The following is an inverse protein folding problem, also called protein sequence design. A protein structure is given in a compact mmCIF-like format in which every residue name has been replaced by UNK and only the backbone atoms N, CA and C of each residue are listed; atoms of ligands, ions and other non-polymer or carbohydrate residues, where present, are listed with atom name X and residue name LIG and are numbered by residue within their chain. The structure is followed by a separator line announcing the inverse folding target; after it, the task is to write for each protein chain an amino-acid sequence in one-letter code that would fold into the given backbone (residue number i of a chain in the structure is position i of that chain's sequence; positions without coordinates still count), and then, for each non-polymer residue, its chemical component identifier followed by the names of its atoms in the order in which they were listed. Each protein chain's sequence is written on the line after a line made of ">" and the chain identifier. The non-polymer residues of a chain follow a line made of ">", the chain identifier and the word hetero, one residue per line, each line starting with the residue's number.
data_IF_300214439540
#
_entry.id   IF_300214439540
#
_cell.length_a   1.000
_cell.length_b   1.000
_cell.length_c   1.000
_cell.angle_alpha   90.00
_cell.angle_beta   90.00
_cell.angle_gamma   90.00
#
_symmetry.space_group_name_H-M   'P 1'
#
loop_
_entity.id
_entity.type
_entity.pdbx_description
1 polymer ?
#
# COMPACT_ATOMS: atom_id res chain seq x y z
N UNK A 1 -60.82 6.68 -55.73
CA UNK A 1 -59.31 7.07 -55.24
C UNK A 1 -58.37 5.94 -55.54
N UNK A 2 -57.13 6.79 -56.20
CA UNK A 2 -56.38 6.28 -56.81
C UNK A 2 -55.40 5.17 -56.56
N UNK A 3 -55.15 3.97 -56.66
CA UNK A 3 -53.99 2.55 -56.37
C UNK A 3 -53.02 3.78 -55.97
N UNK A 4 -52.64 4.83 -56.75
CA UNK A 4 -50.99 5.33 -57.08
C UNK A 4 -50.67 6.15 -54.99
N UNK A 5 -52.08 6.26 -54.55
CA UNK A 5 -51.89 7.33 -53.36
C UNK A 5 -51.42 6.33 -52.21
N UNK A 6 -51.76 5.00 -52.18
CA UNK A 6 -51.91 3.85 -51.15
C UNK A 6 -50.51 3.60 -51.17
N UNK A 7 -49.78 3.24 -52.49
CA UNK A 7 -48.03 2.96 -52.52
C UNK A 7 -47.84 4.24 -51.97
N UNK A 8 -47.84 5.29 -52.49
CA UNK A 8 -46.81 6.30 -51.90
C UNK A 8 -46.98 6.52 -50.00
N UNK A 9 -48.22 6.24 -49.57
CA UNK A 9 -48.26 5.87 -48.20
C UNK A 9 -47.63 4.53 -47.75
N UNK A 10 -47.54 3.47 -48.38
CA UNK A 10 -47.00 2.53 -47.48
C UNK A 10 -45.92 2.57 -47.71
N UNK A 11 -45.28 3.31 -49.12
CA UNK A 11 -43.76 3.22 -49.22
C UNK A 11 -43.25 4.24 -47.80
N UNK A 12 -43.57 5.53 -47.86
CA UNK A 12 -43.41 6.23 -46.52
C UNK A 12 -43.76 5.39 -45.29
N UNK A 13 -44.27 4.67 -44.72
CA UNK A 13 -44.36 4.01 -43.54
C UNK A 13 -43.15 2.78 -42.98
N UNK A 14 -42.66 2.61 -44.44
CA UNK A 14 -41.39 1.20 -44.55
C UNK A 14 -40.18 1.88 -44.15
N UNK A 15 -39.87 3.52 -44.63
CA UNK A 15 -38.68 4.14 -44.90
C UNK A 15 -38.64 4.36 -43.32
N UNK A 16 -40.12 5.17 -42.89
CA UNK A 16 -39.88 5.11 -41.16
C UNK A 16 -39.65 4.41 -40.50
N UNK A 17 -40.20 2.94 -40.54
CA UNK A 17 -40.11 1.87 -39.89
C UNK A 17 -38.38 1.44 -40.42
N UNK A 18 -37.98 1.43 -41.55
CA UNK A 18 -36.39 1.24 -41.80
C UNK A 18 -35.35 2.20 -40.90
N UNK A 19 -35.74 3.90 -40.68
CA UNK A 19 -35.00 4.21 -40.20
C UNK A 19 -35.01 4.47 -38.72
N UNK A 20 -36.29 3.79 -37.75
CA UNK A 20 -35.97 3.57 -36.31
C UNK A 20 -35.51 2.25 -35.97
N UNK A 21 -35.65 1.78 -37.49
CA UNK A 21 -34.73 -0.04 -36.96
C UNK A 21 -33.24 0.29 -37.43
N UNK A 22 -32.74 1.26 -38.01
CA UNK A 22 -30.87 1.78 -38.24
C UNK A 22 -30.94 2.54 -37.14
N UNK A 23 -31.47 3.44 -36.21
CA UNK A 23 -31.04 3.93 -34.81
C UNK A 23 -31.14 3.15 -33.75
N UNK A 24 -31.94 1.87 -33.91
CA UNK A 24 -31.77 0.74 -32.76
C UNK A 24 -30.61 -0.47 -32.85
N UNK A 25 -29.58 -0.36 -34.20
CA UNK A 25 -28.85 -0.84 -34.05
C UNK A 25 -27.36 -0.61 -34.29
N UNK A 26 -26.98 0.30 -33.12
CA UNK A 26 -26.07 0.83 -32.72
C UNK A 26 -25.51 1.32 -31.37
N UNK A 27 -26.17 -0.07 -30.44
CA UNK A 27 -25.96 0.07 -29.42
C UNK A 27 -25.33 -1.72 -29.40
N UNK A 28 -24.49 -2.43 -30.54
CA UNK A 28 -23.70 -3.36 -30.15
C UNK A 28 -22.48 -2.68 -29.05
N UNK A 29 -22.31 -2.90 -27.46
CA UNK A 29 -21.81 -2.95 -26.65
C UNK A 29 -20.21 -3.54 -27.47
N UNK A 30 -18.94 -3.30 -27.95
CA UNK A 30 -18.17 -3.30 -28.78
C UNK A 30 -18.02 -3.82 -27.18
N UNK A 31 -17.36 -5.16 -26.68
CA UNK A 31 -17.15 -5.65 -25.72
C UNK A 31 -15.79 -5.39 -26.01
N UNK A 32 -15.04 -4.09 -25.66
CA UNK A 32 -13.11 -4.03 -25.76
C UNK A 32 -12.99 -5.51 -25.12
N UNK A 33 -12.02 -5.93 -25.77
CA UNK A 33 -11.28 -7.15 -25.50
C UNK A 33 -10.30 -6.54 -23.90
N UNK A 34 -10.88 -7.29 -22.66
CA UNK A 34 -9.91 -6.74 -21.85
C UNK A 34 -10.10 -5.71 -20.26
N UNK A 35 -11.34 -5.18 -20.89
CA UNK A 35 -12.09 -4.35 -19.90
C UNK A 35 -13.22 -5.14 -18.64
N UNK A 36 -12.44 -4.71 -17.59
CA UNK A 36 -13.07 -5.01 -16.30
C UNK A 36 -14.07 -3.73 -15.61
N UNK A 37 -15.00 -4.38 -15.31
CA UNK A 37 -15.92 -3.03 -14.40
C UNK A 37 -16.18 -3.85 -12.70
N UNK A 38 -16.06 -2.87 -12.09
CA UNK A 38 -16.19 -2.82 -10.63
C UNK A 38 -17.25 -1.72 -10.48
N UNK A 39 -18.06 -1.74 -9.27
CA UNK A 39 -18.96 -0.75 -8.89
C UNK A 39 -18.52 -1.48 -7.03
N UNK A 40 -17.75 -0.19 -6.34
CA UNK A 40 -17.75 -0.43 -5.05
C UNK A 40 -19.08 -0.22 -3.70
N UNK A 41 -18.96 -0.42 -2.74
CA UNK A 41 -19.95 -0.69 -2.12
C UNK A 41 -20.41 0.96 -1.64
N UNK A 42 -20.90 0.79 -0.16
CA UNK A 42 -20.72 2.77 0.21
C UNK A 42 -20.00 2.82 0.78
N UNK A 43 -19.38 3.98 0.41
CA UNK A 43 -18.37 5.27 0.66
C UNK A 43 -18.16 5.03 1.82
N UNK A 44 -16.82 5.24 2.24
CA UNK A 44 -16.28 5.82 4.05
C UNK A 44 -15.95 7.21 3.66
N UNK A 45 -16.23 7.80 5.05
CA UNK A 45 -16.25 9.37 5.33
C UNK A 45 -14.99 9.97 5.23
N UNK A 46 -13.93 10.23 4.25
CA UNK A 46 -12.85 10.56 5.07
C UNK A 46 -12.36 11.64 6.16
N UNK A 47 -11.47 11.57 6.68
CA UNK A 47 -11.14 13.05 7.93
C UNK A 47 -11.13 13.83 7.31
N UNK A 48 -11.32 14.84 8.48
CA UNK A 48 -10.91 16.56 8.27
C UNK A 48 -10.00 16.54 9.21
N UNK A 49 -8.58 17.03 8.60
CA UNK A 49 -7.59 17.54 9.37
C UNK A 49 -6.90 18.94 8.64
N UNK A 50 -6.42 19.63 10.08
CA UNK A 50 -6.35 21.13 9.80
C UNK A 50 -4.53 20.99 8.77
N UNK A 51 -4.59 21.94 7.79
CA UNK A 51 -3.30 22.20 7.72
C UNK A 51 -1.83 22.39 8.67
N UNK A 52 -1.05 21.23 8.39
CA UNK A 52 -0.15 21.51 9.86
C UNK A 52 1.09 23.14 9.37
N UNK A 53 1.13 23.21 10.81
CA UNK A 53 1.84 24.75 10.53
C UNK A 53 3.07 24.06 10.10
N UNK A 54 3.36 25.05 9.45
CA UNK A 54 5.03 25.28 8.98
C UNK A 54 6.01 25.26 10.20
N UNK A 55 7.13 24.17 10.37
CA UNK A 55 8.27 25.12 11.60
C UNK A 55 9.01 23.68 12.07
N UNK A 56 8.73 22.35 12.48
CA UNK A 56 9.15 21.71 13.60
C UNK A 56 10.00 20.25 12.91
N UNK A 57 11.29 20.20 12.98
CA UNK A 57 11.59 18.87 12.81
C UNK A 57 10.86 17.90 13.75
N UNK A 58 10.32 16.73 12.40
CA UNK A 58 9.97 15.71 13.50
C UNK A 58 10.24 15.09 14.18
N UNK A 59 9.21 14.81 15.79
CA UNK A 59 9.67 13.81 16.76
C UNK A 59 9.32 12.26 15.84
N UNK A 60 8.18 12.15 15.35
CA UNK A 60 7.54 10.86 14.91
C UNK A 60 7.86 11.04 13.63
N UNK A 61 7.95 9.69 12.83
CA UNK A 61 7.72 9.24 11.65
C UNK A 61 7.01 8.27 11.19
N UNK A 62 6.17 8.30 10.87
CA UNK A 62 5.49 7.12 9.75
C UNK A 62 5.46 7.09 8.15
N UNK A 63 5.82 6.45 7.95
CA UNK A 63 6.13 5.99 6.34
C UNK A 63 5.19 4.47 5.81
N UNK A 64 4.33 5.03 5.24
CA UNK A 64 3.55 4.09 4.99
C UNK A 64 3.16 3.84 2.63
N UNK A 65 3.21 2.46 2.65
CA UNK A 65 3.53 2.31 1.56
C UNK A 65 2.74 1.18 1.22
N UNK A 66 1.87 1.77 -0.17
CA UNK A 66 1.09 0.78 -0.92
C UNK A 66 1.58 0.10 -1.79
N UNK A 67 1.82 -1.43 -2.24
CA UNK A 67 3.08 -1.88 -2.82
C UNK A 67 1.73 -1.76 -4.11
N UNK A 68 2.58 -1.29 -5.05
CA UNK A 68 1.90 -1.46 -6.79
C UNK A 68 0.90 -0.47 -6.72
N UNK A 69 1.13 0.67 -6.36
CA UNK A 69 0.07 1.59 -5.90
C UNK A 69 0.20 2.71 -6.82
N UNK A 70 -0.01 3.28 -8.20
CA UNK A 70 0.42 3.63 -9.11
C UNK A 70 -0.68 4.83 -9.31
N UNK A 71 -0.74 6.17 -9.61
CA UNK A 71 -1.48 7.20 -10.01
C UNK A 71 -3.28 6.70 -10.75
N UNK A 72 -3.26 5.69 -11.62
CA UNK A 72 -4.11 4.83 -11.84
C UNK A 72 -4.70 4.29 -10.96
N UNK A 73 -3.99 3.53 -10.18
CA UNK A 73 -4.93 2.65 -8.91
C UNK A 73 -5.29 3.70 -7.63
N UNK A 74 -4.88 4.92 -7.93
CA UNK A 74 -5.59 6.03 -6.44
C UNK A 74 -6.45 6.16 -7.75
N UNK A 75 -6.44 6.86 -8.51
CA UNK A 75 -7.96 7.52 -9.38
C UNK A 75 -8.97 6.41 -9.40
N UNK A 76 -8.39 5.18 -9.52
CA UNK A 76 -9.55 3.83 -9.57
C UNK A 76 -10.19 4.00 -8.60
N UNK A 77 -9.60 4.27 -7.53
CA UNK A 77 -10.17 4.05 -6.33
C UNK A 77 -10.91 5.33 -5.29
N UNK A 78 -10.69 6.71 -5.87
CA UNK A 78 -10.85 7.82 -5.90
C UNK A 78 -12.60 7.73 -6.29
N UNK A 79 -12.53 7.43 -7.87
CA UNK A 79 -13.87 6.75 -8.11
C UNK A 79 -15.17 6.02 -7.18
N UNK A 80 -13.88 4.83 -7.17
CA UNK A 80 -14.60 4.20 -6.15
C UNK A 80 -15.37 4.57 -4.93
N UNK A 81 -14.83 5.32 -3.89
CA UNK A 81 -14.91 5.85 -2.94
C UNK A 81 -16.23 7.62 -2.85
N UNK A 82 -16.60 7.78 -4.15
CA UNK A 82 -17.51 8.44 -4.89
C UNK A 82 -16.53 9.89 -4.88
N UNK A 83 -15.22 10.18 -4.84
CA UNK A 83 -14.49 10.84 -5.77
C UNK A 83 -13.46 11.69 -4.04
N UNK A 84 -13.81 10.97 -3.15
CA UNK A 84 -12.62 11.49 -1.81
C UNK A 84 -12.12 10.65 -1.83
N UNK A 85 -10.46 10.51 -1.19
CA UNK A 85 -9.62 9.52 -0.16
C UNK A 85 -8.96 10.57 0.65
N UNK A 86 -8.50 10.27 1.92
CA UNK A 86 -8.14 10.72 2.95
C UNK A 86 -6.56 10.98 2.82
N UNK A 87 -5.77 10.41 1.61
CA UNK A 87 -4.33 10.95 1.10
C UNK A 87 -4.99 11.82 0.32
N UNK A 88 -5.65 12.35 -0.12
CA UNK A 88 -5.99 13.95 -0.81
C UNK A 88 -5.73 14.87 0.07
N UNK A 89 -6.05 15.10 1.31
CA UNK A 89 -6.19 15.35 2.70
C UNK A 89 -4.55 16.13 3.28
N UNK A 90 -3.29 15.89 2.63
CA UNK A 90 -1.64 15.90 2.51
C UNK A 90 -1.70 16.63 1.38
N UNK A 91 -0.68 18.34 1.80
CA UNK A 91 -0.72 19.08 1.23
C UNK A 91 0.18 19.14 0.07
N UNK A 92 1.41 18.11 0.64
CA UNK A 92 2.75 18.10 -0.31
C UNK A 92 2.55 17.05 -1.09
N UNK A 93 2.74 16.80 -2.77
CA UNK A 93 3.00 16.08 -3.34
C UNK A 93 3.72 16.02 -4.12
N UNK A 94 4.40 15.10 -4.62
CA UNK A 94 5.44 14.46 -5.86
C UNK A 94 5.37 13.03 -6.43
N UNK A 95 6.10 12.79 -7.32
CA UNK A 95 6.88 11.71 -7.89
C UNK A 95 7.77 11.31 -7.27
N UNK A 96 8.13 9.98 -7.58
CA UNK A 96 9.48 9.29 -7.77
C UNK A 96 9.48 8.05 -8.78
N UNK A 97 10.72 8.06 -8.83
CA UNK A 97 11.21 7.28 -9.92
C UNK A 97 11.63 5.97 -9.24
N UNK A 98 11.31 4.57 -9.53
CA UNK A 98 11.47 3.57 -9.24
C UNK A 98 12.51 2.56 -9.35
N UNK A 99 12.93 2.95 -10.44
CA UNK A 99 14.27 1.39 -11.08
C UNK A 99 15.04 1.17 -10.22
N UNK A 100 15.49 0.27 -10.60
CA UNK A 100 16.90 -0.58 -9.36
C UNK A 100 18.03 -0.45 -10.29
N UNK A 101 19.11 -0.58 -9.66
CA UNK A 101 20.58 -0.98 -10.41
C UNK A 101 20.63 -1.71 -11.50
N UNK A 102 19.93 -2.46 -11.71
CA UNK A 102 20.12 -3.24 -12.82
C UNK A 102 19.15 -3.92 -13.54
N UNK A 103 17.69 -3.14 -13.67
CA UNK A 103 16.79 -3.13 -14.18
C UNK A 103 15.83 -1.62 -14.63
N UNK A 104 15.23 -1.22 -15.61
CA UNK A 104 14.26 -0.06 -15.74
C UNK A 104 13.04 -0.68 -14.49
N UNK A 105 12.56 -1.67 -14.77
CA UNK A 105 11.14 -2.80 -14.34
C UNK A 105 11.70 -2.88 -12.59
N UNK A 106 11.63 -2.46 -11.24
CA UNK A 106 11.82 -3.04 -10.34
C UNK A 106 10.85 -4.18 -9.83
N UNK A 107 11.63 -4.90 -8.58
CA UNK A 107 10.49 -5.15 -7.80
C UNK A 107 10.88 -5.02 -6.32
N UNK A 108 9.69 -5.12 -5.22
CA UNK A 108 9.14 -4.71 -4.19
C UNK A 108 10.57 -5.24 -3.29
N UNK A 109 11.62 -5.51 -3.65
CA UNK A 109 12.95 -5.97 -2.99
C UNK A 109 13.61 -5.28 -3.19
N UNK A 110 13.98 -4.44 -4.37
CA UNK A 110 14.86 -3.30 -5.02
C UNK A 110 14.35 -2.38 -4.23
N UNK A 111 13.26 -1.67 -4.79
CA UNK A 111 12.25 -0.74 -4.36
C UNK A 111 12.02 -0.29 -3.14
N UNK A 112 11.54 -1.62 -2.43
CA UNK A 112 11.42 -1.58 -0.59
C UNK A 112 13.47 -0.47 -0.02
N UNK A 113 14.25 -1.90 -0.62
CA UNK A 113 15.99 -1.73 -0.27
C UNK A 113 15.99 0.04 -0.07
N UNK A 114 15.59 0.84 -1.58
CA UNK A 114 15.70 2.14 -1.95
C UNK A 114 15.15 2.74 -0.75
N UNK A 115 13.61 2.59 -0.34
CA UNK A 115 12.95 3.74 0.30
C UNK A 115 13.18 2.94 1.60
N UNK A 116 13.62 1.35 1.98
CA UNK A 116 13.96 1.53 3.72
C UNK A 116 15.49 2.39 4.12
N UNK A 117 16.36 2.22 3.16
CA UNK A 117 17.95 2.57 3.38
C UNK A 117 18.26 3.76 2.87
N UNK A 118 17.71 4.54 1.82
CA UNK A 118 18.30 5.49 0.76
C UNK A 118 19.06 5.20 -0.44
N UNK A 119 19.73 3.65 -0.80
CA UNK A 119 20.27 3.25 -1.81
C UNK A 119 19.56 2.21 -2.68
N UNK A 120 19.73 2.22 -3.46
CA UNK A 120 19.24 1.47 -5.06
C UNK A 120 20.04 0.03 -4.67
N UNK A 121 19.92 -0.80 -5.47
CA UNK A 121 20.22 -2.04 -5.56
C UNK A 121 19.66 -3.00 -6.41
N UNK A 122 20.43 -3.97 -6.64
CA UNK A 122 19.31 -4.88 -8.15
C UNK A 122 18.17 -5.79 -7.68
N UNK A 123 17.91 -5.86 -8.40
CA UNK A 123 16.36 -6.64 -8.56
C UNK A 123 16.18 -7.98 -7.44
N UNK A 124 15.47 -8.46 -6.52
CA UNK A 124 15.43 -9.81 -5.73
C UNK A 124 16.48 -9.38 -4.38
N UNK A 125 16.89 -8.37 -4.47
CA UNK A 125 17.99 -8.48 -2.75
C UNK A 125 17.21 -7.24 -2.00
N UNK A 126 17.18 -7.59 -0.79
CA UNK A 126 16.53 -7.20 0.21
C UNK A 126 17.53 -6.29 0.97
N UNK A 127 17.37 -5.36 1.69
CA UNK A 127 18.98 -4.34 2.19
C UNK A 127 19.94 -4.80 2.34
N UNK A 128 20.35 -5.18 0.77
CA UNK A 128 21.53 -5.43 0.59
C UNK A 128 22.28 -5.09 -0.78
N UNK A 129 23.74 -4.70 -1.08
CA UNK A 129 24.39 -4.74 -2.12
C UNK A 129 24.64 -5.76 -2.86
N UNK A 130 25.00 -5.32 -4.29
CA UNK A 130 25.43 -6.39 -5.50
C UNK A 130 26.49 -7.26 -4.58
N UNK A 131 27.50 -6.73 -3.59
CA UNK A 131 28.90 -6.71 -3.33
C UNK A 131 28.66 -7.65 -1.94
N UNK A 132 27.08 -7.93 -1.58
CA UNK A 132 27.02 -8.18 -0.20
C UNK A 132 27.06 -7.30 1.24
N UNK A 133 27.17 -6.26 0.18
CA UNK A 133 27.18 -4.92 1.69
C UNK A 133 25.70 -5.29 2.45
N UNK A 134 25.37 -5.17 3.53
CA UNK A 134 24.25 -5.31 4.32
C UNK A 134 23.80 -3.22 4.78
N UNK A 135 22.65 -2.99 4.10
CA UNK A 135 22.04 -2.04 4.36
C UNK A 135 21.68 -1.80 5.27
N UNK A 136 22.15 -0.66 6.29
CA UNK A 136 20.70 -0.02 7.44
C UNK A 136 19.87 0.84 6.98
N UNK A 137 18.71 0.03 7.58
CA UNK A 137 17.20 0.68 7.27
C UNK A 137 17.27 2.24 7.70
N UNK A 138 15.91 3.22 7.74
CA UNK A 138 15.64 3.57 8.70
C UNK A 138 15.17 3.08 9.92
N UNK A 139 14.41 1.86 10.34
CA UNK A 139 14.14 1.74 11.30
C UNK A 139 15.37 1.70 12.37
N UNK A 140 16.85 0.75 11.73
CA UNK A 140 18.30 0.45 12.34
C UNK A 140 18.79 1.96 12.36
N UNK A 141 18.72 3.15 11.74
CA UNK A 141 19.07 4.35 12.25
C UNK A 141 18.20 5.23 13.27
N UNK A 142 17.08 4.86 13.68
CA UNK A 142 15.71 4.88 14.46
C UNK A 142 16.53 4.51 15.58
N UNK A 143 16.52 3.47 15.80
CA UNK A 143 16.98 2.38 17.07
C UNK A 143 18.49 2.92 17.35
N UNK A 144 19.31 3.33 16.76
CA UNK A 144 20.69 3.72 16.64
C UNK A 144 20.51 5.30 17.44
N UNK A 145 18.99 6.15 17.39
CA UNK A 145 19.16 7.53 17.66
C UNK A 145 17.83 7.46 19.00
N UNK A 146 17.87 6.30 19.37
CA UNK A 146 17.16 6.07 20.66
C UNK A 146 15.63 6.25 20.53
N UNK A 147 14.99 5.60 18.98
CA UNK A 147 13.61 6.30 19.31
C UNK A 147 13.08 4.66 18.79
N UNK A 148 11.63 4.40 19.15
CA UNK A 148 11.31 3.23 18.76
C UNK A 148 10.83 2.93 17.51
N UNK A 149 10.37 1.53 17.11
CA UNK A 149 10.60 1.47 15.61
C UNK A 149 9.05 0.38 15.49
N UNK A 150 8.42 0.38 14.67
CA UNK A 150 7.78 -0.72 14.33
C UNK A 150 7.43 -0.99 12.58
N UNK A 151 6.65 -1.91 12.88
CA UNK A 151 6.32 -2.28 11.06
C UNK A 151 4.84 -3.00 10.97
N UNK A 152 3.84 -2.51 10.85
CA UNK A 152 2.28 -3.31 10.63
C UNK A 152 2.66 -3.85 9.00
N UNK A 153 2.06 -4.82 8.57
CA UNK A 153 1.60 -5.09 7.31
C UNK A 153 0.64 -5.95 7.39
N UNK A 154 -0.11 -6.17 6.18
CA UNK A 154 -0.75 -7.14 5.85
C UNK A 154 -0.58 -8.27 5.05
N UNK A 155 0.51 -8.27 4.68
CA UNK A 155 1.38 -9.32 3.65
C UNK A 155 2.12 -10.25 4.43
N UNK A 156 2.94 -11.33 4.03
CA UNK A 156 4.12 -12.14 5.32
C UNK A 156 4.73 -11.56 5.45
N UNK A 157 5.06 -11.52 7.36
CA UNK A 157 6.14 -10.64 7.02
C UNK A 157 7.88 -10.94 6.64
N UNK A 158 8.06 -12.53 5.94
CA UNK A 158 9.14 -12.35 4.87
C UNK A 158 8.66 -11.89 3.77
N UNK A 159 7.66 -11.03 3.45
CA UNK A 159 7.71 -10.48 2.04
C UNK A 159 8.56 -9.54 1.43
N UNK A 160 8.60 -9.19 0.76
CA UNK A 160 10.44 -8.36 0.13
C UNK A 160 10.13 -6.98 0.71
N UNK A 161 8.94 -6.38 0.98
CA UNK A 161 9.23 -4.86 1.43
C UNK A 161 9.36 -4.74 3.11
N UNK A 162 8.48 -5.15 3.91
CA UNK A 162 8.95 -5.71 5.33
C UNK A 162 10.27 -6.20 5.68
N UNK A 163 10.56 -7.14 4.64
CA UNK A 163 12.13 -7.37 4.79
C UNK A 163 13.16 -6.59 4.82
N UNK A 164 12.97 -5.58 4.16
CA UNK A 164 14.27 -4.21 3.74
C UNK A 164 14.21 -3.42 4.95
N UNK A 165 12.90 -3.58 5.82
CA UNK A 165 13.50 -2.64 6.86
C UNK A 165 13.87 -3.32 7.69
N UNK A 166 13.83 -4.83 8.05
CA UNK A 166 13.90 -5.04 9.35
C UNK A 166 15.37 -6.38 8.88
N UNK A 167 15.81 -6.83 7.68
CA UNK A 167 16.38 -8.28 7.66
C UNK A 167 17.19 -7.85 6.24
N UNK A 168 18.22 -9.17 5.97
CA UNK A 168 19.54 -8.83 5.09
C UNK A 168 19.02 -10.28 3.77
N UNK A 169 18.92 -9.83 2.68
CA UNK A 169 19.09 -11.19 2.05
C UNK A 169 19.44 -10.62 0.61
N UNK A 170 20.30 -11.34 -0.21
CA UNK A 170 20.99 -11.72 -1.41
C UNK A 170 19.22 -12.02 -2.53
N UNK A 171 18.94 -12.66 -1.31
CA UNK A 171 17.45 -12.95 -2.41
C UNK A 171 16.23 -13.38 -1.49
N UNK A 172 15.13 -12.19 -2.17
CA UNK A 172 13.88 -12.25 -1.43
C UNK A 172 13.03 -13.48 -1.32
N UNK A 173 13.32 -14.63 -2.54
CA UNK A 173 12.71 -16.30 -1.96
C UNK A 173 13.00 -16.62 -0.59
N UNK A 174 14.58 -16.41 -0.02
CA UNK A 174 14.81 -16.44 0.98
C UNK A 174 14.28 -16.61 2.07
N UNK A 175 12.89 -17.08 2.35
CA UNK A 175 11.74 -16.81 3.13
C UNK A 175 12.35 -17.40 4.66
N UNK A 176 12.74 -18.72 4.65
CA UNK A 176 13.06 -18.75 6.08
C UNK A 176 14.19 -18.04 6.75
N UNK A 177 15.14 -17.80 5.71
CA UNK A 177 16.49 -16.66 6.49
C UNK A 177 15.84 -15.37 6.54
N UNK A 178 14.75 -14.58 6.01
CA UNK A 178 14.61 -13.73 6.21
C UNK A 178 13.50 -14.01 7.42
N UNK A 179 12.72 -14.33 7.96
CA UNK A 179 12.05 -15.09 9.45
C UNK A 179 13.03 -14.98 10.51
N UNK A 180 14.07 -15.78 10.13
CA UNK A 180 15.04 -15.66 11.08
C UNK A 180 15.58 -14.84 11.34
N UNK A 181 15.96 -13.69 10.33
CA UNK A 181 16.87 -12.29 10.75
C UNK A 181 15.92 -11.35 11.89
N UNK A 182 14.22 -11.67 11.99
CA UNK A 182 13.75 -10.98 12.66
C UNK A 182 14.33 -11.48 14.20
N UNK A 183 14.80 -12.34 14.42
CA UNK A 183 15.04 -12.89 16.01
C UNK A 183 16.10 -11.41 16.50
N UNK A 184 16.92 -10.67 15.54
CA UNK A 184 17.99 -9.88 15.72
C UNK A 184 17.36 -8.14 15.54
N UNK A 185 16.74 -8.03 14.42
CA UNK A 185 16.10 -6.89 14.23
C UNK A 185 16.28 -5.94 15.08
N UNK A 186 15.27 -6.14 16.38
CA UNK A 186 15.47 -5.21 17.47
C UNK A 186 14.12 -4.20 16.95
N UNK A 187 13.59 -4.80 16.12
CA UNK A 187 11.90 -3.94 15.99
C UNK A 187 10.93 -3.76 17.10
N UNK A 188 10.63 -2.94 17.79
CA UNK A 188 9.50 -2.61 19.06
C UNK A 188 8.76 -3.17 18.92
N UNK A 189 7.78 -2.96 17.62
CA UNK A 189 6.30 -3.37 17.33
C UNK A 189 6.52 -4.22 16.22
N UNK A 190 6.28 -5.39 15.78
CA UNK A 190 6.30 -5.89 14.83
C UNK A 190 4.86 -7.06 14.57
N UNK A 191 4.17 -6.67 13.43
CA UNK A 191 2.75 -7.20 13.45
C UNK A 191 2.38 -7.30 11.67
N UNK A 192 1.95 -8.29 11.17
CA UNK A 192 1.57 -8.85 10.32
C UNK A 192 1.31 -10.23 10.01
N UNK A 193 1.10 -11.08 8.53
CA UNK A 193 0.96 -12.12 8.53
C UNK A 193 2.45 -13.32 8.16
N UNK A 194 1.57 -14.36 7.96
CA UNK A 194 3.09 -15.35 7.15
C UNK A 194 3.43 -16.79 8.57
N UNK A 195 2.75 -17.04 9.24
CA UNK A 195 2.96 -17.89 10.27
C UNK A 195 3.31 -19.24 10.16
N UNK A 196 3.02 -19.36 9.11
CA UNK A 196 3.77 -20.90 8.12
C UNK A 196 5.46 -20.50 8.20
N UNK A 197 5.68 -19.40 7.71
CA UNK A 197 7.44 -19.20 7.56
C UNK A 197 7.81 -19.15 8.79
N UNK A 198 7.08 -18.65 10.10
CA UNK A 198 7.32 -18.43 11.59
C UNK A 198 7.54 -19.73 12.22
N UNK A 199 7.18 -20.91 11.78
CA UNK A 199 6.91 -22.18 12.56
C UNK A 199 6.38 -23.35 11.73
N UNK A 200 4.92 -22.92 11.26
CA UNK A 200 3.64 -24.21 10.72
C UNK A 200 4.88 -25.01 9.32
N UNK A 201 5.11 -24.62 8.73
CA UNK A 201 5.64 -24.89 7.63
C UNK A 201 7.14 -24.59 7.41
N UNK A 202 8.03 -24.72 8.25
CA UNK A 202 9.65 -24.71 8.21
C UNK A 202 10.17 -25.80 7.72
N UNK A 203 10.91 -26.04 7.05
CA UNK A 203 11.75 -27.10 6.61
C UNK A 203 12.69 -27.08 7.42
N UNK A 204 13.46 -26.51 8.02
CA UNK A 204 14.62 -26.41 9.07
C UNK A 204 14.07 -26.52 10.43
N UNK A 205 13.15 -27.58 10.62
CA UNK A 205 12.07 -27.79 11.86
C UNK A 205 11.96 -26.81 13.02
N UNK A 206 12.67 -25.31 12.98
CA UNK A 206 12.77 -23.95 14.34
C UNK A 206 11.23 -23.78 13.84
N UNK A 207 11.18 -23.36 15.46
CA UNK A 207 9.71 -22.50 15.83
C UNK A 207 10.33 -21.11 15.95
N UNK A 208 10.53 -20.16 14.83
CA UNK A 208 10.70 -18.56 15.26
C UNK A 208 10.15 -17.69 16.21
N UNK A 209 8.53 -18.17 15.88
CA UNK A 209 7.75 -17.65 16.98
C UNK A 209 7.73 -17.51 18.28
N UNK A 210 8.18 -19.28 18.66
CA UNK A 210 8.60 -19.30 20.17
C UNK A 210 9.90 -18.34 20.30
N UNK A 211 11.22 -18.69 19.61
CA UNK A 211 12.19 -18.25 19.72
C UNK A 211 12.47 -16.29 20.04
N UNK A 212 11.53 -16.16 19.14
CA UNK A 212 11.41 -14.20 19.25
C UNK A 212 10.86 -14.27 21.19
N UNK A 213 9.83 -15.20 21.38
CA UNK A 213 8.90 -14.93 23.11
C UNK A 213 10.42 -15.09 23.92
N UNK A 214 10.90 -16.00 23.29
CA UNK A 214 12.34 -16.52 24.55
C UNK A 214 13.36 -14.90 24.36
N UNK A 215 13.08 -14.15 23.50
CA UNK A 215 14.16 -12.69 23.34
C UNK A 215 13.12 -11.74 23.99
N UNK A 216 12.16 -12.09 24.90
CA UNK A 216 11.24 -11.10 25.67
C UNK A 216 10.74 -10.56 24.84
N UNK A 217 9.92 -11.00 23.42
CA UNK A 217 8.73 -10.22 22.46
C UNK A 217 7.49 -10.69 23.80
N UNK A 218 6.56 -10.01 23.81
CA UNK A 218 4.81 -10.33 23.42
C UNK A 218 4.72 -10.81 22.42
N UNK A 219 4.15 -12.10 22.44
CA UNK A 219 4.04 -12.53 21.21
C UNK A 219 1.93 -12.75 20.90
N UNK A 220 1.61 -12.70 19.81
CA UNK A 220 0.22 -12.59 19.43
C UNK A 220 0.00 -12.89 18.13
N UNK A 221 -1.13 -14.19 18.12
CA UNK A 221 -2.10 -15.09 17.15
C UNK A 221 -2.96 -14.54 16.54
N UNK A 222 -4.22 -13.56 16.93
CA UNK A 222 -4.96 -12.85 16.73
C UNK A 222 -4.62 -11.59 17.07
N UNK A 223 -5.82 -10.68 16.27
CA UNK A 223 -5.67 -9.50 16.43
C UNK A 223 -6.54 -8.73 17.95
N UNK A 224 -7.57 -9.74 18.67
CA UNK A 224 -8.49 -9.53 19.72
C UNK A 224 -7.29 -9.37 20.97
N UNK A 225 -6.42 -10.78 21.22
CA UNK A 225 -5.53 -10.71 21.86
C UNK A 225 -4.56 -9.85 22.20
N UNK A 226 -3.80 -9.07 21.16
CA UNK A 226 -3.16 -7.68 20.67
C UNK A 226 -3.57 -6.67 20.95
N UNK A 227 -5.11 -6.82 20.77
CA UNK A 227 -5.48 -5.04 21.37
C UNK A 227 -5.11 -4.88 22.95
N UNK A 228 -5.04 -6.24 23.50
CA UNK A 228 -4.68 -6.60 24.91
C UNK A 228 -3.16 -6.10 25.05
N UNK A 229 -2.11 -5.98 24.22
CA UNK A 229 -0.89 -5.44 24.63
C UNK A 229 -0.97 -4.23 25.61
N UNK A 230 0.12 -4.11 26.51
CA UNK A 230 0.24 -3.17 27.21
C UNK A 230 2.01 -2.95 27.16
N UNK A 231 2.81 -3.95 26.67
CA UNK A 231 4.40 -4.12 26.66
C UNK A 231 4.86 -3.72 25.66
N UNK A 232 6.00 -3.62 25.33
CA UNK A 232 7.16 -3.63 24.19
C UNK A 232 8.24 -4.48 24.74
N UNK A 233 8.96 -5.14 23.43
CA UNK A 233 8.25 -5.02 22.34
C UNK A 233 7.47 -6.33 22.59
N UNK A 234 6.82 -6.32 20.78
CA UNK A 234 5.41 -7.34 20.19
C UNK A 234 5.96 -7.75 18.80
N UNK A 235 5.50 -9.12 19.12
CA UNK A 235 5.81 -9.83 17.77
C UNK A 235 4.03 -10.27 17.53
N UNK A 236 3.56 -10.06 16.63
CA UNK A 236 2.24 -10.23 15.94
C UNK A 236 1.99 -10.86 15.06
N UNK A 237 1.97 -12.42 14.55
CA UNK A 237 1.80 -13.08 13.26
C UNK A 237 0.21 -13.39 13.31
N UNK A 238 -0.48 -12.78 12.61
CA UNK A 238 -1.84 -12.63 12.71
C UNK A 238 -2.51 -13.74 11.85
N UNK A 239 -1.82 -14.27 10.67
CA UNK A 239 -2.27 -15.22 9.51
C UNK A 239 -1.79 -16.01 9.21
N UNK A 240 -1.96 -17.54 8.55
CA UNK A 240 -0.84 -18.55 8.20
C UNK A 240 -0.18 -17.90 7.02
N UNK A 241 -0.70 -17.26 5.94
CA UNK A 241 -0.02 -16.15 4.88
C UNK A 241 -0.40 -14.53 5.11
N UNK A 242 -1.19 -13.75 4.38
CA UNK A 242 -1.59 -12.73 4.14
C UNK A 242 -2.62 -12.99 5.24
N UNK A 243 -3.12 -11.32 5.40
CA UNK A 243 -4.48 -11.03 6.13
C UNK A 243 -5.39 -11.80 5.17
N UNK A 244 -6.78 -11.85 5.43
CA UNK A 244 -7.65 -12.04 4.78
C UNK A 244 -8.12 -10.91 4.00
N UNK A 245 -8.42 -10.83 2.41
CA UNK A 245 -8.73 -9.89 1.50
C UNK A 245 -9.58 -9.02 2.39
N UNK A 246 -9.53 -7.35 1.85
CA UNK A 246 -10.45 -6.96 2.13
C UNK A 246 -11.58 -6.66 1.51
N UNK A 247 -11.66 -7.39 0.58
CA UNK A 247 -12.75 -7.14 -0.09
C UNK A 247 -13.88 -8.59 0.70
N UNK A 248 -13.56 -9.41 0.89
CA UNK A 248 -13.61 -10.90 1.29
C UNK A 248 -14.97 -10.27 2.56
N UNK A 249 -14.30 -9.24 3.16
CA UNK A 249 -14.55 -8.62 4.62
C UNK A 249 -14.75 -9.21 6.26
N UNK A 250 -13.64 -10.49 5.84
CA UNK A 250 -13.45 -11.44 7.11
C UNK A 250 -12.02 -10.32 7.39
N UNK A 251 -11.14 -9.64 6.41
CA UNK A 251 -10.22 -8.32 7.80
C UNK A 251 -10.88 -7.86 8.39
N UNK A 252 -11.88 -6.95 8.40
CA UNK A 252 -12.80 -6.06 8.99
C UNK A 252 -12.15 -5.00 9.14
N UNK A 253 -11.84 -4.67 10.70
CA UNK A 253 -10.83 -3.37 11.18
C UNK A 253 -9.53 -4.02 11.30
N UNK A 254 -9.11 -5.79 11.00
CA UNK A 254 -8.05 -5.97 11.61
C UNK A 254 -6.53 -4.80 11.57
N UNK A 255 -6.52 -3.72 9.84
CA UNK A 255 -5.18 -3.09 9.73
C UNK A 255 -5.35 -2.19 10.22
N UNK A 256 -6.19 -1.17 10.39
CA UNK A 256 -6.36 -0.34 11.46
C UNK A 256 -6.00 -0.81 12.85
N UNK A 257 -7.11 -1.57 13.18
CA UNK A 257 -6.52 -2.17 15.36
C UNK A 257 -5.16 -2.24 15.03
N UNK A 258 -4.82 -3.46 14.02
CA UNK A 258 -3.07 -2.91 14.43
C UNK A 258 -2.30 -1.79 14.16
N UNK A 259 -2.26 -0.59 13.15
CA UNK A 259 -1.75 0.02 13.34
C UNK A 259 -2.23 1.42 14.35
N UNK A 260 -3.12 1.22 14.66
CA UNK A 260 -3.44 2.27 16.32
C UNK A 260 -2.98 1.34 17.25
N UNK A 261 -2.96 0.37 17.00
CA UNK A 261 -2.52 -0.42 18.84
C UNK A 261 -0.73 -0.09 18.55
N UNK A 262 -0.37 0.32 17.03
CA UNK A 262 1.29 -0.04 17.38
C UNK A 262 1.58 1.74 17.63
N UNK A 263 0.25 2.86 17.31
CA UNK A 263 0.59 4.09 17.40
C UNK A 263 0.83 4.20 18.86
N UNK A 264 -0.41 3.80 19.72
CA UNK A 264 -0.78 3.44 20.98
C UNK A 264 0.80 3.08 22.52
N UNK A 265 1.36 2.09 20.79
CA UNK A 265 2.49 1.53 22.18
C UNK A 265 3.65 1.98 21.73
N UNK A 266 3.89 2.58 20.76
CA UNK A 266 5.34 3.12 20.55
C UNK A 266 5.16 4.80 20.99
N UNK A 267 4.06 5.43 21.29
CA UNK A 267 4.32 6.97 21.39
C UNK A 267 4.21 6.85 23.40
N UNK A 268 3.87 5.43 23.56
CA UNK A 268 3.10 5.69 25.09
C UNK A 268 4.37 5.87 25.90
N UNK A 269 4.69 7.24 26.62
CA UNK A 269 5.90 7.50 27.91
C UNK A 269 6.91 7.72 26.90
N UNK A 270 7.24 8.06 25.47
CA UNK A 270 8.44 7.85 24.98
C UNK A 270 8.49 9.33 24.76
N UNK A 271 10.07 9.66 24.91
CA UNK A 271 10.04 11.53 24.80
C UNK A 271 11.22 11.26 23.30
N UNK A 272 11.71 10.20 23.05
CA UNK A 272 12.89 10.41 21.34
C UNK A 272 11.91 10.28 20.67
N UNK A 273 10.77 9.62 20.43
CA UNK A 273 9.44 9.57 19.56
C UNK A 273 9.89 8.16 18.62
N UNK A 274 9.47 8.07 17.50
CA UNK A 274 9.39 6.71 17.03
C UNK A 274 9.33 6.92 15.32
N UNK A 275 10.23 5.58 14.60
CA UNK A 275 9.51 5.58 13.15
C UNK A 275 8.98 4.24 12.95
N UNK A 276 7.79 4.61 12.12
CA UNK A 276 6.84 3.25 11.92
C UNK A 276 6.83 2.82 10.40
N UNK A 277 6.76 2.15 9.70
CA UNK A 277 6.73 1.49 8.66
C UNK A 277 5.43 0.76 8.63
N UNK A 278 4.44 1.38 7.85
CA UNK A 278 3.08 0.47 7.73
C UNK A 278 2.44 0.30 6.30
N UNK A 279 2.11 -0.58 5.43
CA UNK A 279 2.11 -1.23 4.42
C UNK A 279 0.87 -1.72 4.10
N UNK A 280 0.04 -0.86 3.29
CA UNK A 280 -1.03 -2.02 1.84
C UNK A 280 -0.53 -2.65 1.28
N UNK A 281 -0.01 -4.04 1.57
CA UNK A 281 0.87 -4.98 0.45
C UNK A 281 -0.05 -5.58 -0.23
N UNK A 282 -0.80 -5.91 -0.11
CA UNK A 282 -1.73 -6.76 -1.27
C UNK A 282 -2.50 -6.36 -2.24
N UNK A 283 -2.44 -4.92 -2.06
CA UNK A 283 -2.89 -4.03 -3.25
C UNK A 283 -2.06 -5.28 -4.53
N UNK A 284 -0.84 -4.96 -4.79
CA UNK A 284 0.12 -5.83 -5.70
C UNK A 284 -0.56 -6.72 -6.55
N UNK A 285 -0.81 -7.71 -5.09
CA UNK A 285 -1.09 -9.19 -5.38
C UNK A 285 -2.40 -9.02 -6.41
N UNK A 286 -3.18 -8.56 -5.95
CA UNK A 286 -4.57 -8.55 -6.69
C UNK A 286 -4.59 -7.65 -7.88
N UNK A 287 -3.54 -6.56 -8.11
CA UNK A 287 -3.14 -6.41 -9.44
C UNK A 287 -2.32 -7.29 -10.39
N UNK A 288 -1.59 -7.96 -9.58
CA UNK A 288 -0.92 -9.31 -10.84
C UNK A 288 -2.39 -10.08 -11.31
N UNK A 289 -2.89 -10.21 -10.27
CA UNK A 289 -4.48 -10.94 -10.77
C UNK A 289 -5.18 -10.34 -11.77
N UNK A 290 -4.95 -9.31 -12.14
CA UNK A 290 -5.66 -8.13 -12.94
C UNK A 290 -7.32 -8.12 -12.10
N UNK A 291 -7.13 -8.11 -11.22
CA UNK A 291 -8.51 -8.34 -10.05
C UNK A 291 -8.86 -6.37 -9.73
N UNK A 292 -9.58 -6.23 -10.45
CA UNK A 292 -9.94 -4.24 -9.98
C UNK A 292 -10.66 -4.65 -8.89
N UNK A 293 -11.90 -5.45 -8.58
CA UNK A 293 -12.37 -5.29 -7.25
C UNK A 293 -11.57 -5.46 -6.13
N UNK A 294 -10.66 -6.40 -6.30
CA UNK A 294 -10.31 -6.76 -4.93
C UNK A 294 -8.79 -5.61 -4.84
N UNK A 295 -8.69 -5.32 -6.12
CA UNK A 295 -7.34 -4.35 -5.72
C UNK A 295 -7.95 -3.09 -5.41
N UNK A 296 -9.04 -2.45 -5.98
CA UNK A 296 -9.37 -1.57 -5.06
C UNK A 296 -10.13 -1.33 -3.69
N UNK A 297 -10.17 -2.75 -3.34
CA UNK A 297 -10.90 -2.63 -1.65
C UNK A 297 -9.55 -2.96 -0.79
N UNK A 298 -8.47 -3.16 -1.01
CA UNK A 298 -7.35 -3.16 -0.73
C UNK A 298 -6.88 -1.69 -0.29
N UNK A 299 -7.19 -0.98 -2.01
CA UNK A 299 -6.48 0.73 -1.32
C UNK A 299 -7.37 1.49 -0.76
N UNK A 300 -8.75 1.26 -0.71
CA UNK A 300 -9.84 1.94 0.06
C UNK A 300 -9.69 1.10 1.73
N UNK A 301 -9.39 0.17 1.82
CA UNK A 301 -8.64 -0.08 3.22
C UNK A 301 -7.64 0.43 3.58
N UNK A 302 -6.63 0.43 3.19
CA UNK A 302 -5.30 0.98 3.24
C UNK A 302 -5.78 2.31 3.43
N UNK A 303 -6.26 3.14 2.79
CA UNK A 303 -6.74 4.76 2.53
C UNK A 303 -7.40 5.19 3.95
N UNK A 304 -7.77 3.83 4.68
CA UNK A 304 -8.96 3.78 5.49
C UNK A 304 -7.88 4.32 6.81
N UNK A 305 -6.61 3.25 6.74
CA UNK A 305 -5.72 3.84 7.68
C UNK A 305 -4.83 4.49 7.60
N UNK A 306 -4.77 5.48 6.46
CA UNK A 306 -3.97 7.12 6.35
C UNK A 306 -5.08 7.61 6.90
N UNK A 307 -6.10 7.50 6.28
CA UNK A 307 -7.13 8.52 7.79
C UNK A 307 -7.04 8.39 9.12
N UNK A 308 -6.42 7.44 9.48
CA UNK A 308 -7.05 7.24 11.40
C UNK A 308 -5.24 7.38 11.16
N UNK A 309 -4.34 7.43 10.49
CA UNK A 309 -2.86 8.04 11.15
C UNK A 309 -2.50 9.67 10.53
N UNK A 310 -3.87 10.38 10.11
CA UNK A 310 -3.63 11.55 9.43
C UNK A 310 -4.48 12.18 11.22
N UNK A 311 -5.48 11.71 11.79
CA UNK A 311 -6.14 11.94 12.70
C UNK A 311 -5.46 12.38 13.66
N UNK A 312 -3.86 10.73 13.85
CA UNK A 312 -3.27 10.78 15.15
C UNK A 312 -2.12 11.96 15.25
N UNK A 313 -1.61 11.96 13.67
CA UNK A 313 -0.55 13.27 13.64
C UNK A 313 -1.30 14.29 13.81
N UNK A 314 -2.11 14.80 13.41
CA UNK A 314 -2.86 16.00 13.87
C UNK A 314 -3.06 16.27 15.05
N UNK A 315 -3.49 15.19 15.89
CA UNK A 315 -3.67 15.63 17.63
C UNK A 315 -2.14 15.53 18.16
N UNK A 316 -0.80 14.79 17.57
CA UNK A 316 0.24 14.63 18.09
C UNK A 316 1.12 15.82 17.51
N UNK A 317 1.14 16.62 16.74
CA UNK A 317 1.43 17.54 15.94
C UNK A 317 2.63 17.73 15.93
N UNK A 318 3.89 16.56 15.92
CA UNK A 318 5.43 16.61 15.71
C UNK A 318 5.50 15.41 15.31
N UNK A 319 4.20 14.72 14.55
CA UNK A 319 4.27 13.88 13.46
C UNK A 319 4.85 14.40 12.00
N UNK A 320 5.60 13.07 10.91
CA UNK A 320 5.96 13.40 9.73
C UNK A 320 4.78 12.35 9.37
N UNK A 321 4.25 12.33 8.25
CA UNK A 321 3.43 11.22 7.65
C UNK A 321 3.91 11.63 6.14
N UNK A 322 4.48 10.07 5.57
CA UNK A 322 4.69 9.84 4.19
C UNK A 322 4.18 8.68 3.95
N UNK A 323 3.19 9.16 2.37
CA UNK A 323 2.82 8.10 1.77
C UNK A 323 2.98 8.21 0.75
N UNK A 324 3.66 6.47 -0.04
CA UNK A 324 3.54 6.04 -1.31
C UNK A 324 3.25 4.98 -2.11
N UNK A 325 4.13 4.37 -2.91
CA UNK A 325 4.30 3.04 -3.22
C UNK A 325 5.58 2.79 -3.71
N UNK A 326 6.27 1.68 -3.95
CA UNK A 326 7.21 1.01 -4.20
C UNK A 326 7.27 1.20 -6.09
N UNK A 327 6.29 0.48 -6.19
CA UNK A 327 6.32 0.59 -7.90
C UNK A 327 4.78 0.65 -8.10
N UNK A 328 4.49 0.75 -9.19
CA UNK A 328 3.26 0.82 -9.94
C UNK A 328 3.00 -1.20 -10.58
N UNK A 329 2.15 -2.02 -10.64
CA UNK A 329 1.73 -2.94 -10.94
C UNK A 329 0.38 -2.75 -12.00
N UNK A 330 0.38 -3.80 -12.91
CA UNK A 330 -0.90 -4.81 -13.70
C UNK A 330 -0.62 -3.61 -15.25
N UNK A 331 0.05 -2.52 -15.05
CA UNK A 331 0.11 -1.24 -16.02
C UNK A 331 -1.72 -1.05 -16.58
N UNK A 332 -2.60 -0.94 -15.25
CA UNK A 332 -3.65 -0.66 -14.92
C UNK A 332 -4.09 0.71 -15.79
N UNK A 333 -5.34 0.78 -16.61
CA UNK A 333 -5.39 1.52 -16.83
C UNK A 333 -6.77 2.26 -17.20
N UNK A 334 -7.47 3.68 -16.03
CA UNK A 334 -9.28 3.93 -15.99
C UNK A 334 -9.38 4.66 -17.42
N UNK A 335 -10.31 3.10 -17.52
CA UNK A 335 -11.12 4.01 -19.08
C UNK A 335 -12.33 5.06 -19.24
N UNK A 336 -12.96 4.71 -17.80
CA UNK A 336 -14.28 4.89 -17.44
C UNK A 336 -14.60 5.03 -16.08
N UNK A 337 -15.84 5.29 -15.57
CA UNK A 337 -15.99 5.70 -14.19
C UNK A 337 -17.69 6.44 -13.69
N UNK A 338 -18.33 6.42 -12.75
CA UNK A 338 -19.48 7.02 -12.44
C UNK A 338 -19.33 7.22 -10.88
N UNK A 339 -18.80 8.55 -10.63
CA UNK A 339 -18.75 9.14 -9.28
C UNK A 339 -19.52 8.71 -8.25
N UNK A 340 -21.41 8.82 -9.25
CA UNK A 340 -21.91 8.63 -7.87
C UNK A 340 -22.61 7.27 -8.32
N UNK A 341 -21.94 6.62 -8.41
CA UNK A 341 -22.37 5.10 -8.13
C UNK A 341 -21.13 4.45 -7.81
N UNK A 342 -19.81 5.51 -7.74
CA UNK A 342 -18.77 4.48 -7.73
C UNK A 342 -18.58 3.21 -8.62
N UNK A 343 -18.62 3.34 -9.72
CA UNK A 343 -18.65 2.16 -10.62
C UNK A 343 -17.77 2.74 -11.93
N UNK A 344 -16.54 1.97 -11.77
CA UNK A 344 -15.28 2.32 -12.43
C UNK A 344 -14.91 0.89 -14.07
N UNK A 345 -14.37 1.30 -14.86
CA UNK A 345 -14.23 0.17 -16.19
C UNK A 345 -12.60 0.69 -16.21
N UNK A 346 -11.74 -0.02 -16.24
CA UNK A 346 -10.45 -0.53 -16.32
C UNK A 346 -9.74 -1.48 -17.71
N UNK A 347 -8.76 -0.89 -17.57
CA UNK A 347 -7.89 -2.57 -18.79
C UNK A 347 -7.01 -2.15 -18.21
N UNK A 348 -6.40 -3.78 -18.08
CA UNK A 348 -4.98 -4.20 -17.89
C UNK A 348 -3.93 -4.40 -18.68
N UNK A 349 -2.61 -3.87 -19.07
CA UNK A 349 -1.65 -4.03 -19.93
C UNK A 349 -1.03 -5.04 -19.84
N UNK A 350 -0.42 -5.60 -18.31
CA UNK A 350 0.10 -6.62 -18.41
C UNK A 350 -0.53 -7.34 -16.67
N UNK A 351 0.32 -8.35 -16.30
CA UNK A 351 0.00 -8.88 -14.25
C UNK A 351 1.67 -8.80 -14.32
N UNK A 352 2.56 -7.67 -14.49
CA UNK A 352 3.95 -7.43 -14.03
C UNK A 352 3.86 -6.26 -13.63
N UNK A 353 4.95 -5.56 -13.00
CA UNK A 353 4.92 -4.43 -13.00
C UNK A 353 5.40 -3.96 -13.87
N UNK A 354 5.42 -2.45 -14.28
CA UNK A 354 5.99 -1.83 -15.28
C UNK A 354 6.57 -0.08 -14.41
N UNK A 355 7.30 1.04 -14.81
CA UNK A 355 8.58 1.41 -14.89
C UNK A 355 7.96 2.92 -14.60
N UNK A 356 6.36 2.91 -14.70
CA UNK A 356 6.13 4.39 -14.34
C UNK A 356 6.76 4.80 -13.08
N UNK A 357 6.46 6.39 -12.78
CA UNK A 357 6.69 7.02 -11.56
C UNK A 357 5.43 6.97 -10.95
N UNK A 358 5.67 6.78 -9.67
CA UNK A 358 4.76 6.43 -8.37
C UNK A 358 4.68 7.83 -7.79
N UNK A 359 3.36 8.13 -6.94
CA UNK A 359 2.96 9.36 -6.09
C UNK A 359 3.63 9.32 -5.21
N UNK A 360 4.28 10.20 -4.31
CA UNK A 360 4.04 10.07 -2.53
C UNK A 360 3.31 11.69 -2.46
N UNK A 361 2.71 11.26 -1.30
CA UNK A 361 2.08 12.44 -0.16
C UNK A 361 2.77 12.73 0.89
N UNK A 362 2.96 14.20 1.47
CA UNK A 362 3.55 13.99 2.88
C UNK A 362 2.36 14.98 3.25
N UNK A 363 2.56 14.91 4.92
CA UNK A 363 1.43 15.93 6.45
C UNK A 363 2.38 15.69 7.32
N UNK A 364 2.10 17.03 8.14
CA UNK A 364 2.50 16.92 9.02
C UNK A 364 3.90 17.95 9.25
N UNK A 365 4.73 17.50 10.59
CA UNK A 365 6.25 18.22 10.82
C UNK A 365 7.33 17.69 9.77
N UNK A 366 7.47 19.16 9.46
CA UNK A 366 8.56 18.92 8.15
C UNK A 366 8.15 18.85 6.85
N UNK A 367 6.88 18.11 6.70
CA UNK A 367 6.50 17.89 5.49
C UNK A 367 6.51 19.19 3.79
N UNK A 368 6.73 20.52 4.55
CA UNK A 368 6.71 21.49 3.41
C UNK A 368 8.22 21.09 2.48
N UNK A 369 8.89 19.77 2.57
CA UNK A 369 10.16 19.54 2.14
C UNK A 369 9.90 18.91 0.88
N UNK A 370 9.13 17.93 0.72
CA UNK A 370 8.27 17.09 0.16
C UNK A 370 7.59 17.19 -1.10
N UNK A 371 8.35 17.82 -2.15
CA UNK A 371 7.16 17.84 -3.35
C UNK A 371 8.44 17.79 -4.71
N UNK A 372 8.15 17.47 -5.83
CA UNK A 372 8.78 17.61 -6.97
C UNK A 372 8.81 16.49 -7.84
N UNK A 373 9.72 15.83 -8.41
CA UNK A 373 9.99 14.81 -8.94
C UNK A 373 11.50 14.19 -8.23
N UNK A 374 11.53 13.38 -7.78
CA UNK A 374 12.90 12.87 -6.86
C UNK A 374 13.24 11.35 -7.53
N UNK A 375 14.07 10.49 -6.86
CA UNK A 375 14.49 9.46 -6.96
C UNK A 375 13.81 8.58 -5.69
N UNK A 376 13.56 7.25 -5.45
CA UNK A 376 13.06 6.54 -4.30
C UNK A 376 13.96 7.04 -2.96
N UNK A 377 15.01 6.53 -3.64
CA UNK A 377 16.09 6.45 -2.43
C UNK A 377 16.43 7.72 -2.10
N UNK A 378 16.09 9.40 -2.50
CA UNK A 378 15.94 10.46 -2.31
C UNK A 378 15.13 10.44 -1.64
N UNK A 379 13.79 10.21 -1.68
CA UNK A 379 13.23 10.65 -0.85
C UNK A 379 12.93 10.19 0.43
N UNK A 380 13.84 8.43 0.96
CA UNK A 380 14.31 7.86 1.74
C UNK A 380 15.24 9.00 2.76
N UNK A 381 16.36 9.50 1.86
CA UNK A 381 17.40 10.05 2.40
C UNK A 381 16.75 11.79 2.90
N UNK A 382 15.42 12.24 2.71
CA UNK A 382 14.68 13.20 3.03
C UNK A 382 14.79 12.64 3.86
N UNK A 383 13.37 11.42 4.32
CA UNK A 383 12.84 10.99 5.56
C UNK A 383 13.97 10.81 6.61
N UNK A 384 15.06 10.43 6.36
CA UNK A 384 16.14 9.90 6.95
C UNK A 384 17.16 10.78 8.03
N UNK A 385 16.78 11.96 7.33
CA UNK A 385 17.32 13.00 7.72
C UNK A 385 17.28 13.57 8.78
N UNK A 386 15.84 13.42 9.34
CA UNK A 386 15.20 13.82 10.43
C UNK A 386 15.27 12.71 11.40
N UNK A 387 15.60 11.64 11.26
CA UNK A 387 16.20 11.30 12.48
C UNK A 387 17.60 10.97 12.86
N UNK A 388 17.38 11.66 14.62
CA UNK A 388 18.86 11.98 14.72
C UNK A 388 18.61 11.75 16.64
#
# INVERSE_FOLDING_TARGET
>A
MNKRNKEKEMNKSWLIVALAALMVGCAEKNEEKGVTSYTAGEPYKTVEVAQPARTKAPKNIIFMIGDGMGLEQIGTAWVANRGTLNMEKMPYVGLQRTYCLNWLVTDSAAAGTALATGSKTNKGMVATLPDGTELNSMLVKAQEAGKRTGVVVVCRLNDATPSTFCCHDADRDNAEGIIADYLDCGVDYIAGGGMNYWRDERTDGRDIFAEIGEKGYATYENVDDLMGADKLPVAAVLAPLELPSALSGERGDMFRNMTKKALEMLDKENKEGFVMMVEGSCIDDWLHANRVDAAVEEILDFDRVVGDVLEWAEKDGETLVVVTADHCTGAMTLLWGDIASGTVEVNFANEGHNGMMVPFFAYGAGAEKFDGVMENAELSKMISDYIK
#
